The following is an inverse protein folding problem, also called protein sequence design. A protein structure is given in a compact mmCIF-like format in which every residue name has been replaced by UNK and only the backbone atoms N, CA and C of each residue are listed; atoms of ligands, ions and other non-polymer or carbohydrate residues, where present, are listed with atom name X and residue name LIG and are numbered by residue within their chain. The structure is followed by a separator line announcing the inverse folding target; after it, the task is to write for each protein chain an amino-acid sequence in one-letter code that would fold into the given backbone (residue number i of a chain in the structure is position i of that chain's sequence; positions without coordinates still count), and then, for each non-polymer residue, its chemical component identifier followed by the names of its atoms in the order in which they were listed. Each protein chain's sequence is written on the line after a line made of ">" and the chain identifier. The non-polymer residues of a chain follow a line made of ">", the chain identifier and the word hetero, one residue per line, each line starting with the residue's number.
data_IF_556338247724
#
_entry.id   IF_556338247724
#
_cell.length_a   1.000
_cell.length_b   1.000
_cell.length_c   1.000
_cell.angle_alpha   90.00
_cell.angle_beta   90.00
_cell.angle_gamma   90.00
#
_symmetry.space_group_name_H-M   'P 1'
#
loop_
_entity.id
_entity.type
_entity.pdbx_description
1 polymer ?
#
# COMPACT_ATOMS: atom_id res chain seq x y z
N UNK A 1 -27.84 47.47 17.05
CA UNK A 1 -26.75 46.62 17.77
C UNK A 1 -27.09 45.01 17.44
N UNK A 2 -25.88 44.86 16.15
CA UNK A 2 -26.07 44.23 15.73
C UNK A 2 -25.23 42.62 16.04
N UNK A 3 -25.43 41.76 16.47
CA UNK A 3 -24.86 40.93 17.10
C UNK A 3 -23.71 39.84 15.13
N UNK A 4 -22.88 39.78 15.50
CA UNK A 4 -21.54 39.31 14.39
C UNK A 4 -21.78 37.90 14.99
N UNK A 5 -22.61 36.68 14.60
CA UNK A 5 -22.12 35.76 14.80
C UNK A 5 -20.53 35.41 14.38
N UNK A 6 -19.90 34.33 15.02
CA UNK A 6 -18.82 34.27 14.67
C UNK A 6 -18.52 33.30 13.81
N UNK A 7 -18.07 33.42 12.29
CA UNK A 7 -18.36 32.26 11.36
C UNK A 7 -16.65 31.19 11.84
N UNK A 8 -17.18 30.19 12.10
CA UNK A 8 -16.46 29.25 12.94
C UNK A 8 -15.91 28.58 11.11
N UNK A 9 -14.82 29.46 10.61
CA UNK A 9 -13.89 28.52 9.54
C UNK A 9 -13.19 27.33 10.37
N UNK A 10 -13.97 26.51 10.10
CA UNK A 10 -13.47 24.95 9.85
C UNK A 10 -12.31 24.91 9.29
N UNK A 11 -11.11 25.31 9.72
CA UNK A 11 -9.71 24.75 9.10
C UNK A 11 -10.06 23.60 8.61
N UNK A 12 -9.92 23.16 7.34
CA UNK A 12 -9.50 21.77 6.22
C UNK A 12 -8.21 21.35 6.89
N UNK A 13 -7.99 21.35 8.09
CA UNK A 13 -6.58 20.25 8.24
C UNK A 13 -6.45 19.29 7.36
N UNK A 14 -5.25 19.25 5.85
CA UNK A 14 -5.18 18.21 5.56
C UNK A 14 -5.33 17.30 6.16
N UNK A 15 -5.81 15.96 5.31
CA UNK A 15 -6.29 14.79 5.81
C UNK A 15 -4.75 13.68 5.86
N UNK A 16 -4.07 12.85 6.76
CA UNK A 16 -2.83 12.27 6.90
C UNK A 16 -2.87 11.50 5.71
N UNK A 17 -1.79 11.69 5.29
CA UNK A 17 -1.48 10.54 4.22
C UNK A 17 -1.38 9.09 4.84
N UNK A 18 -3.02 8.40 4.51
CA UNK A 18 -3.12 7.06 4.89
C UNK A 18 -3.79 6.22 3.67
N UNK A 19 -3.16 5.29 3.63
CA UNK A 19 -3.79 4.32 3.35
C UNK A 19 -3.95 2.92 3.67
N UNK A 20 -4.80 1.89 2.58
CA UNK A 20 -5.48 1.01 3.25
C UNK A 20 -4.19 -0.21 3.90
N UNK A 21 -3.09 0.53 4.01
CA UNK A 21 -1.96 -0.18 4.77
C UNK A 21 -1.67 0.59 6.02
N UNK A 22 -2.12 1.35 6.48
CA UNK A 22 -2.36 2.18 7.51
C UNK A 22 -3.29 1.43 8.75
N UNK A 23 -4.06 0.75 8.19
CA UNK A 23 -5.34 0.81 9.02
C UNK A 23 -5.47 -0.73 9.96
N UNK A 24 -5.57 -0.29 10.73
CA UNK A 24 -5.29 -1.50 12.08
C UNK A 24 -6.03 -2.69 11.64
N UNK A 25 -6.89 -3.11 11.05
CA UNK A 25 -7.56 -4.41 10.51
C UNK A 25 -6.80 -4.81 9.48
N UNK A 26 -5.60 -4.00 9.00
CA UNK A 26 -4.65 -4.72 7.77
C UNK A 26 -3.62 -5.14 8.51
N UNK A 27 -3.21 -4.12 9.32
CA UNK A 27 -1.52 -4.44 10.29
C UNK A 27 -1.94 -5.79 11.27
N UNK A 28 -3.19 -6.52 11.74
CA UNK A 28 -3.40 -6.93 12.47
C UNK A 28 -3.62 -8.66 11.73
N UNK A 29 -3.85 -8.16 10.56
CA UNK A 29 -3.85 -9.35 9.53
C UNK A 29 -2.98 -9.30 9.48
N UNK A 30 -1.43 -8.59 8.82
CA UNK A 30 -0.59 -9.15 8.46
C UNK A 30 0.43 -9.14 9.12
N UNK A 31 0.48 -8.91 10.60
CA UNK A 31 1.37 -9.26 11.70
C UNK A 31 0.63 -10.13 12.98
N UNK A 32 -0.12 -10.59 12.71
CA UNK A 32 -1.28 -11.58 13.95
C UNK A 32 -0.58 -10.57 15.29
N UNK A 33 -1.24 -9.43 14.52
CA UNK A 33 -1.47 -8.28 15.72
C UNK A 33 -0.17 -7.63 16.40
N UNK A 34 1.24 -8.81 16.01
CA UNK A 34 2.16 -7.96 16.59
C UNK A 34 3.12 -6.79 15.94
N UNK A 35 2.63 -5.53 16.22
CA UNK A 35 3.18 -4.65 15.76
C UNK A 35 2.83 -3.22 16.87
N UNK A 36 4.02 -2.52 16.91
CA UNK A 36 4.03 -1.62 17.96
C UNK A 36 3.70 0.28 17.18
N UNK A 37 2.74 1.17 17.83
CA UNK A 37 2.97 2.42 17.36
C UNK A 37 4.31 3.02 17.97
N UNK A 38 5.16 4.00 17.74
CA UNK A 38 5.52 5.12 18.46
C UNK A 38 4.49 6.08 17.58
N UNK A 39 4.19 7.56 18.67
CA UNK A 39 3.34 8.63 18.66
C UNK A 39 4.32 9.95 19.14
N UNK A 40 4.42 10.81 18.37
CA UNK A 40 4.81 11.89 18.86
C UNK A 40 3.85 12.71 19.14
N UNK A 41 3.69 13.67 20.30
CA UNK A 41 2.78 14.62 21.12
C UNK A 41 3.21 15.59 20.89
N UNK A 42 2.72 17.17 21.10
CA UNK A 42 2.44 18.33 21.37
C UNK A 42 1.37 18.89 21.65
N UNK A 43 1.80 19.53 22.85
CA UNK A 43 0.69 20.17 23.68
C UNK A 43 -0.72 19.10 23.65
N UNK A 44 -0.15 18.31 24.29
CA UNK A 44 -1.20 17.02 24.71
C UNK A 44 -1.77 16.60 23.14
N UNK A 45 -1.14 16.60 22.21
CA UNK A 45 -2.30 15.99 20.97
C UNK A 45 -1.03 15.53 19.90
N UNK A 46 -1.54 14.17 19.69
CA UNK A 46 -0.89 13.60 18.59
C UNK A 46 -0.55 14.09 17.14
N UNK A 47 0.75 14.34 16.74
CA UNK A 47 1.27 14.87 15.57
C UNK A 47 1.66 14.44 14.63
N UNK A 48 2.54 13.03 15.04
CA UNK A 48 2.63 11.89 14.05
C UNK A 48 2.32 10.66 14.81
N UNK A 49 2.38 9.75 13.93
CA UNK A 49 2.31 8.08 14.53
C UNK A 49 3.04 7.39 13.33
N UNK A 50 3.95 6.23 13.99
CA UNK A 50 4.48 5.50 12.85
C UNK A 50 4.38 3.88 13.46
N UNK A 51 3.28 3.25 12.62
CA UNK A 51 3.47 1.89 12.95
C UNK A 51 4.96 0.74 12.52
N UNK A 52 5.15 0.31 13.63
CA UNK A 52 6.24 -0.78 13.37
C UNK A 52 6.05 -2.18 13.56
N UNK A 53 7.00 -2.90 12.51
CA UNK A 53 7.15 -4.19 12.68
C UNK A 53 7.88 -4.51 12.22
N UNK A 54 8.79 -5.02 14.01
CA UNK A 54 10.04 -5.56 14.11
C UNK A 54 9.84 -7.48 14.31
N UNK A 55 10.47 -7.99 13.35
CA UNK A 55 11.18 -9.37 13.32
C UNK A 55 12.56 -9.55 13.76
N UNK A 56 12.57 -10.52 15.56
CA UNK A 56 13.76 -10.62 15.75
C UNK A 56 14.34 -12.24 15.09
N UNK A 57 15.37 -12.07 15.44
CA UNK A 57 16.07 -13.37 14.37
C UNK A 57 17.45 -13.23 14.52
N UNK A 58 17.99 -14.59 15.41
CA UNK A 58 19.62 -14.82 15.87
C UNK A 58 19.90 -13.61 16.64
N UNK A 59 19.00 -13.07 17.63
CA UNK A 59 19.17 -11.87 18.37
C UNK A 59 19.26 -10.49 18.10
N UNK A 60 19.22 -10.35 16.68
CA UNK A 60 19.37 -8.88 15.64
C UNK A 60 17.95 -8.47 15.57
N UNK A 61 17.50 -7.02 16.16
CA UNK A 61 16.19 -6.82 15.68
C UNK A 61 16.28 -5.73 14.58
N UNK A 62 15.03 -6.23 13.60
CA UNK A 62 15.15 -5.81 12.11
C UNK A 62 13.58 -5.26 12.60
N UNK A 63 13.27 -3.79 12.00
CA UNK A 63 12.33 -2.96 11.99
C UNK A 63 12.11 -3.22 10.14
N UNK A 64 10.90 -3.39 10.16
CA UNK A 64 10.74 -3.99 8.40
C UNK A 64 9.04 -3.72 8.04
N UNK A 65 8.81 -3.71 7.00
CA UNK A 65 7.13 -3.42 6.42
C UNK A 65 6.56 -5.04 6.84
N UNK A 66 5.37 -5.05 7.21
CA UNK A 66 4.61 -6.52 7.46
C UNK A 66 4.39 -7.36 6.62
N UNK A 67 4.30 -8.40 6.65
CA UNK A 67 4.25 -8.99 5.33
C UNK A 67 3.07 -8.56 4.13
N UNK A 68 3.48 -8.50 3.16
CA UNK A 68 2.00 -7.94 1.96
C UNK A 68 2.06 -6.56 2.00
N UNK A 69 2.49 -5.93 2.86
CA UNK A 69 2.45 -3.76 3.06
C UNK A 69 3.01 -3.39 1.92
N UNK A 70 2.82 -3.05 1.27
CA UNK A 70 3.31 -2.36 0.03
C UNK A 70 4.34 -0.77 0.75
N UNK A 71 3.09 0.15 1.13
CA UNK A 71 4.42 1.29 1.89
C UNK A 71 3.72 1.01 3.24
N UNK A 72 4.60 1.56 4.54
CA UNK A 72 4.42 2.03 5.44
C UNK A 72 5.35 2.97 6.12
N UNK A 73 4.78 3.98 6.03
CA UNK A 73 5.37 5.63 6.62
C UNK A 73 5.09 5.98 7.78
N UNK A 74 5.14 7.15 8.61
CA UNK A 74 5.03 7.93 9.55
C UNK A 74 3.45 8.53 8.57
N UNK A 75 2.32 8.82 9.67
CA UNK A 75 1.34 9.71 9.27
C UNK A 75 1.48 10.99 10.12
N UNK A 76 0.83 12.38 9.29
CA UNK A 76 1.43 13.36 10.04
C UNK A 76 0.09 13.71 10.49
N UNK A 77 0.06 14.51 11.50
CA UNK A 77 -1.22 14.93 11.82
C UNK A 77 -0.82 16.26 12.24
N UNK A 78 -0.14 17.14 11.31
CA UNK A 78 0.15 18.64 11.40
C UNK A 78 -0.58 19.53 10.80
N UNK A 79 -0.70 20.80 11.31
CA UNK A 79 -2.13 21.92 11.02
C UNK A 79 -1.35 22.37 9.70
N UNK A 80 -2.26 23.00 9.06
CA UNK A 80 -2.02 23.92 7.75
C UNK A 80 -1.29 25.05 8.16
N UNK A 81 -0.19 25.13 7.33
CA UNK A 81 0.75 26.16 7.61
C UNK A 81 1.88 26.34 6.12
N UNK A 82 2.10 27.77 6.04
CA UNK A 82 3.24 28.38 4.62
C UNK A 82 3.99 27.11 4.37
N UNK A 83 4.53 26.89 3.57
CA UNK A 83 5.41 26.06 2.70
C UNK A 83 6.93 25.77 3.67
N UNK A 84 7.37 26.53 4.18
CA UNK A 84 8.43 27.06 4.90
C UNK A 84 8.63 26.11 5.72
N UNK A 85 6.80 27.09 7.06
CA UNK A 85 7.38 26.46 8.27
C UNK A 85 6.53 24.79 8.29
N UNK A 86 5.93 24.56 7.39
CA UNK A 86 5.46 22.73 7.07
C UNK A 86 6.59 22.14 6.77
N UNK A 87 7.30 22.54 6.19
CA UNK A 87 8.60 22.02 6.11
C UNK A 87 9.74 22.05 7.23
N UNK A 88 9.51 22.93 7.88
CA UNK A 88 10.30 22.74 9.56
C UNK A 88 9.24 22.01 10.16
N UNK A 89 8.39 21.95 10.80
CA UNK A 89 7.61 21.09 11.38
C UNK A 89 7.79 19.76 10.95
N UNK A 90 7.60 19.45 9.81
CA UNK A 90 7.91 17.72 9.06
C UNK A 90 8.98 17.20 9.98
N UNK A 91 10.45 18.66 9.60
CA UNK A 91 11.90 17.45 9.91
C UNK A 91 11.34 17.81 11.46
N UNK A 92 11.16 18.71 12.53
CA UNK A 92 11.27 18.29 13.96
C UNK A 92 10.47 17.36 14.30
N UNK A 93 9.02 17.31 13.61
CA UNK A 93 8.41 15.94 14.35
C UNK A 93 9.13 14.75 13.97
N UNK A 94 10.11 14.26 12.42
CA UNK A 94 10.46 13.13 12.37
C UNK A 94 11.36 13.08 12.67
N UNK A 95 12.32 14.05 13.59
CA UNK A 95 13.56 13.70 14.41
C UNK A 95 13.12 13.35 15.93
N UNK A 96 11.91 13.97 16.35
CA UNK A 96 11.28 13.63 17.32
C UNK A 96 11.01 12.48 17.49
N UNK A 97 10.18 11.69 16.41
CA UNK A 97 10.15 10.15 16.10
C UNK A 97 10.87 9.09 16.15
N UNK A 98 12.33 9.40 14.84
CA UNK A 98 13.63 9.01 15.13
C UNK A 98 13.90 8.61 17.07
N UNK A 99 13.70 9.85 17.41
CA UNK A 99 14.83 9.49 19.04
C UNK A 99 13.28 8.33 19.88
N UNK A 100 12.46 8.39 19.58
CA UNK A 100 11.40 7.57 19.58
C UNK A 100 11.54 6.04 19.31
N UNK A 101 12.20 5.56 18.49
CA UNK A 101 12.41 4.97 17.66
C UNK A 101 13.42 3.34 18.93
N UNK A 102 12.41 2.07 18.83
CA UNK A 102 13.11 1.25 19.39
C UNK A 102 14.59 0.43 19.31
N UNK A 103 15.24 0.14 20.25
CA UNK A 103 16.56 0.00 19.51
C UNK A 103 16.60 -1.25 18.57
N UNK A 104 17.21 -1.22 17.37
CA UNK A 104 17.23 -1.89 16.20
C UNK A 104 18.64 -1.77 15.48
N UNK A 105 19.19 -3.01 14.94
CA UNK A 105 20.06 -3.33 14.15
C UNK A 105 19.64 -3.21 13.09
N UNK A 106 18.82 -2.91 12.54
CA UNK A 106 18.34 -2.45 10.81
C UNK A 106 16.88 -2.15 10.92
N UNK A 107 16.31 -1.18 9.88
CA UNK A 107 15.05 -0.34 10.27
C UNK A 107 15.47 -0.38 8.37
N UNK A 108 14.09 -0.35 7.82
CA UNK A 108 13.58 -0.40 6.38
C UNK A 108 12.42 0.38 6.28
N UNK A 109 12.20 1.30 5.92
CA UNK A 109 10.46 1.85 5.66
C UNK A 109 10.75 1.76 3.74
N UNK A 110 9.25 1.56 3.63
CA UNK A 110 8.79 2.09 2.37
C UNK A 110 7.72 2.87 1.93
N UNK A 111 8.25 4.19 2.02
CA UNK A 111 7.46 5.56 1.71
C UNK A 111 6.34 5.34 0.83
N UNK A 112 5.19 6.39 0.97
CA UNK A 112 4.22 5.94 0.05
C UNK A 112 5.10 7.22 -0.95
N UNK A 113 4.50 7.24 -2.34
CA UNK A 113 5.09 8.59 -3.56
C UNK A 113 4.61 9.88 -2.95
N UNK A 114 3.62 9.81 -2.39
CA UNK A 114 3.09 11.38 -1.78
C UNK A 114 3.85 11.71 -0.39
N UNK A 115 4.68 10.47 0.35
CA UNK A 115 4.93 11.12 1.94
C UNK A 115 6.23 12.64 1.65
N UNK A 116 6.25 13.19 2.34
CA UNK A 116 7.00 14.50 2.21
C UNK A 116 8.00 14.05 3.61
N UNK A 117 8.23 13.46 3.95
CA UNK A 117 9.19 12.87 5.36
C UNK A 117 10.41 12.26 4.64
N UNK A 118 10.94 11.99 3.33
CA UNK A 118 12.39 11.75 3.11
C UNK A 118 13.39 12.16 3.38
N UNK A 119 13.34 13.29 3.07
CA UNK A 119 14.31 14.28 3.42
C UNK A 119 14.67 15.02 5.20
N UNK A 120 13.37 14.94 5.60
CA UNK A 120 13.52 14.66 7.45
C UNK A 120 14.54 13.39 7.71
N UNK A 121 13.92 12.24 7.20
CA UNK A 121 14.85 11.06 7.14
C UNK A 121 16.18 11.36 7.31
N UNK A 122 16.75 11.78 6.32
CA UNK A 122 18.15 11.90 5.29
C UNK A 122 18.76 12.78 6.26
N UNK A 123 18.11 13.75 6.49
CA UNK A 123 18.62 14.47 8.52
C UNK A 123 18.65 13.86 9.35
N UNK A 124 18.29 12.90 9.76
CA UNK A 124 18.58 12.04 10.48
C UNK A 124 19.27 11.03 10.50
N UNK A 125 19.97 11.19 8.94
CA UNK A 125 21.28 10.18 9.32
C UNK A 125 20.68 8.66 8.24
N UNK A 126 19.83 8.78 7.96
CA UNK A 126 18.99 7.58 6.81
C UNK A 126 19.62 7.68 5.13
N UNK A 127 19.68 6.30 4.71
CA UNK A 127 19.60 6.51 3.24
C UNK A 127 18.65 6.28 2.46
N UNK A 128 18.05 7.38 2.02
CA UNK A 128 17.24 7.51 0.77
C UNK A 128 17.53 6.67 0.00
N UNK A 129 16.59 5.58 -0.41
CA UNK A 129 16.52 4.87 -1.96
C UNK A 129 15.28 5.44 -2.98
N UNK A 130 15.44 5.67 -4.05
CA UNK A 130 14.47 5.94 -4.45
C UNK A 130 13.92 4.76 -5.48
N UNK A 131 12.52 4.59 -5.38
CA UNK A 131 11.80 3.51 -6.03
C UNK A 131 10.72 4.30 -6.94
N UNK A 132 10.58 3.59 -8.30
CA UNK A 132 9.15 4.18 -8.94
C UNK A 132 8.20 3.03 -8.84
N UNK A 133 6.86 3.69 -8.72
CA UNK A 133 6.02 2.86 -9.26
C UNK A 133 4.62 3.53 -10.57
N UNK A 134 3.73 3.12 -10.55
CA UNK A 134 3.61 3.26 -12.09
C UNK A 134 1.60 3.79 -11.09
N UNK A 135 1.27 4.91 -11.29
CA UNK A 135 -0.21 5.31 -11.23
C UNK A 135 -0.91 5.60 -12.13
N UNK A 136 -2.31 5.32 -12.46
CA UNK A 136 -3.25 6.17 -13.36
C UNK A 136 -4.29 6.71 -12.39
N UNK A 137 -4.15 8.08 -12.61
CA UNK A 137 -5.00 9.29 -12.02
C UNK A 137 -6.79 9.14 -11.90
N UNK A 138 -7.14 9.16 -11.30
CA UNK A 138 -8.52 8.52 -11.25
C UNK A 138 -9.26 9.26 -11.96
N UNK A 139 -8.90 11.01 -12.59
CA UNK A 139 -9.00 11.98 -13.81
C UNK A 139 -9.20 11.46 -14.47
N UNK A 140 -8.11 10.63 -14.85
CA UNK A 140 -7.86 9.72 -16.40
C UNK A 140 -8.95 8.61 -17.03
N UNK A 141 -9.75 8.87 -17.33
CA UNK A 141 -11.08 8.23 -18.25
C UNK A 141 -9.94 6.50 -18.95
N UNK A 142 -10.83 6.04 -18.93
CA UNK A 142 -10.56 4.22 -19.27
C UNK A 142 -9.92 4.71 -21.05
N UNK A 143 -11.00 5.43 -21.68
CA UNK A 143 -10.48 5.81 -22.93
C UNK A 143 -9.13 6.82 -23.23
N UNK A 144 -9.20 7.60 -22.49
CA UNK A 144 -7.84 8.24 -22.29
C UNK A 144 -6.49 7.10 -22.01
N UNK A 145 -6.62 6.06 -20.65
CA UNK A 145 -6.02 5.28 -20.42
C UNK A 145 -5.23 4.58 -21.92
N UNK A 146 -6.93 4.40 -22.44
CA UNK A 146 -6.21 2.81 -24.47
C UNK A 146 -5.30 3.63 -25.21
N UNK A 147 -6.21 4.87 -25.25
CA UNK A 147 -5.40 5.91 -26.41
C UNK A 147 -4.03 5.82 -26.04
N UNK A 148 -3.73 6.42 -24.49
CA UNK A 148 -2.14 6.73 -24.28
C UNK A 148 -1.47 5.02 -24.11
N UNK A 149 -1.95 3.75 -23.91
CA UNK A 149 -1.04 3.01 -24.79
C UNK A 149 -0.66 2.77 -26.04
N UNK A 150 1.05 2.03 -26.52
CA UNK A 150 1.52 2.27 -27.10
C UNK A 150 0.37 0.69 -28.04
N UNK A 151 0.60 0.84 -29.41
CA UNK A 151 0.44 -0.28 -30.42
C UNK A 151 0.59 -1.30 -30.03
N UNK A 152 1.85 -1.69 -29.53
CA UNK A 152 1.96 -2.90 -28.93
C UNK A 152 0.93 -3.50 -27.64
N UNK A 153 1.18 -2.75 -26.95
CA UNK A 153 0.34 -2.81 -25.49
C UNK A 153 -1.26 -3.00 -25.97
N UNK A 154 -2.01 -2.32 -27.30
CA UNK A 154 -3.34 -2.07 -27.61
C UNK A 154 -3.69 -3.89 -28.23
N UNK A 155 -2.64 -3.91 -28.91
CA UNK A 155 -3.14 -5.04 -29.35
C UNK A 155 -2.88 -6.31 -28.64
N UNK A 156 -1.88 -7.02 -27.96
CA UNK A 156 -1.43 -7.95 -26.74
C UNK A 156 -3.00 -7.71 -26.13
N UNK A 157 -3.73 -6.54 -25.61
CA UNK A 157 -5.09 -6.48 -25.00
C UNK A 157 -6.18 -6.92 -25.71
N UNK A 158 -6.28 -6.43 -27.67
CA UNK A 158 -7.04 -6.77 -27.95
C UNK A 158 -7.04 -8.29 -28.52
N UNK A 159 -5.93 -8.98 -28.33
CA UNK A 159 -5.54 -10.54 -28.55
C UNK A 159 -6.19 -11.34 -27.36
N UNK A 160 -5.69 -10.55 -26.24
CA UNK A 160 -6.46 -11.53 -24.94
C UNK A 160 -7.80 -11.27 -25.40
N UNK A 161 -8.20 -9.86 -25.43
CA UNK A 161 -10.19 -9.88 -25.36
C UNK A 161 -10.76 -11.07 -25.96
N UNK A 162 -10.21 -11.30 -27.24
CA UNK A 162 -10.51 -12.31 -28.18
C UNK A 162 -10.44 -13.74 -27.54
N UNK A 163 -9.48 -14.44 -27.07
CA UNK A 163 -9.32 -15.62 -26.39
C UNK A 163 -9.59 -15.78 -25.00
N UNK A 164 -9.90 -14.64 -24.33
CA UNK A 164 -10.07 -14.97 -22.74
C UNK A 164 -11.52 -14.55 -21.97
N UNK A 165 -12.17 -15.03 -21.04
CA UNK A 165 -13.12 -14.67 -19.88
C UNK A 165 -12.39 -14.40 -19.23
N UNK A 166 -12.66 -13.25 -18.54
CA UNK A 166 -12.95 -12.84 -17.15
C UNK A 166 -13.65 -12.44 -16.52
N UNK A 167 -13.30 -13.09 -15.17
CA UNK A 167 -14.15 -13.12 -14.06
C UNK A 167 -14.01 -12.69 -12.85
N UNK A 168 -14.61 -11.90 -12.26
CA UNK A 168 -14.56 -11.24 -10.64
C UNK A 168 -14.61 -12.67 -9.74
N UNK A 169 -14.06 -13.15 -8.45
CA UNK A 169 -13.90 -13.74 -7.80
C UNK A 169 -13.61 -12.88 -6.00
N UNK A 170 -14.76 -13.43 -5.44
CA UNK A 170 -14.16 -13.15 -3.88
C UNK A 170 -13.58 -13.55 -3.43
N UNK A 171 -12.44 -14.96 -3.54
CA UNK A 171 -12.31 -15.91 -2.77
C UNK A 171 -10.44 -16.08 -3.67
N UNK A 172 -10.02 -15.82 -2.81
CA UNK A 172 -8.32 -16.66 -3.04
C UNK A 172 -7.81 -17.88 -3.79
N UNK A 173 -8.67 -18.91 -3.61
CA UNK A 173 -8.25 -20.01 -3.97
C UNK A 173 -7.99 -20.18 -5.71
N UNK A 174 -8.78 -19.41 -6.58
CA UNK A 174 -7.83 -19.46 -7.92
C UNK A 174 -6.76 -19.15 -8.24
N UNK A 175 -6.53 -17.58 -7.38
CA UNK A 175 -5.19 -17.06 -7.27
C UNK A 175 -3.98 -17.89 -7.10
N UNK A 176 -4.50 -18.57 -5.66
CA UNK A 176 -3.70 -19.76 -4.71
C UNK A 176 -3.07 -20.89 -6.07
N UNK A 177 -3.92 -21.27 -6.48
CA UNK A 177 -3.29 -22.31 -7.48
C UNK A 177 -2.46 -21.77 -8.50
N UNK A 178 -3.23 -20.65 -9.05
CA UNK A 178 -2.37 -19.84 -10.08
C UNK A 178 -0.89 -19.55 -9.52
N UNK A 179 -0.53 -19.36 -8.64
CA UNK A 179 0.59 -18.36 -8.28
C UNK A 179 1.50 -19.95 -7.95
N UNK A 180 0.80 -20.95 -7.56
CA UNK A 180 1.68 -22.87 -7.82
C UNK A 180 2.08 -23.13 -8.78
N UNK A 181 1.48 -22.91 -10.15
CA UNK A 181 1.31 -23.01 -11.82
C UNK A 181 2.94 -21.93 -11.63
N UNK A 182 2.75 -20.45 -11.49
CA UNK A 182 3.76 -19.64 -12.07
C UNK A 182 4.79 -19.82 -11.48
N UNK A 183 4.78 -20.21 -9.87
CA UNK A 183 5.94 -20.53 -8.63
C UNK A 183 5.45 -21.83 -8.20
N UNK A 184 6.30 -23.28 -8.49
CA UNK A 184 5.86 -24.19 -8.08
C UNK A 184 6.36 -23.90 -6.19
N UNK A 185 5.77 -24.78 -5.46
CA UNK A 185 5.69 -24.47 -3.89
C UNK A 185 7.17 -24.64 -3.48
N UNK A 186 8.03 -25.17 -4.05
CA UNK A 186 9.72 -25.68 -4.24
C UNK A 186 10.26 -24.05 -3.86
N UNK A 187 10.04 -23.45 -4.74
CA UNK A 187 10.56 -21.52 -5.04
C UNK A 187 9.34 -20.78 -4.54
N UNK A 188 8.11 -20.83 -4.12
CA UNK A 188 7.47 -20.01 -3.75
C UNK A 188 7.44 -19.65 -1.86
N UNK A 189 7.85 -18.26 -2.26
CA UNK A 189 7.62 -17.62 -1.16
C UNK A 189 6.63 -17.27 0.04
N UNK A 190 5.60 -17.28 -0.57
CA UNK A 190 4.21 -16.45 -0.12
C UNK A 190 3.95 -17.52 0.90
N UNK A 191 3.57 -16.26 1.85
CA UNK A 191 2.50 -17.08 3.41
C UNK A 191 1.13 -17.31 2.81
N UNK A 192 0.54 -18.27 2.13
CA UNK A 192 -0.93 -18.38 1.72
C UNK A 192 -1.68 -18.36 2.48
N UNK A 193 -1.68 -18.26 3.90
CA UNK A 193 -2.63 -18.30 4.86
C UNK A 193 -2.53 -17.15 5.50
N UNK A 194 -1.37 -16.26 5.92
CA UNK A 194 -1.49 -15.10 5.82
C UNK A 194 -2.09 -13.96 4.89
N UNK A 195 -2.32 -14.08 3.75
CA UNK A 195 -2.73 -13.66 2.51
C UNK A 195 -4.01 -13.98 2.14
N UNK A 196 -4.47 -14.85 2.72
CA UNK A 196 -5.73 -15.36 3.15
C UNK A 196 -6.72 -13.94 4.13
N UNK A 197 -5.69 -14.27 5.13
CA UNK A 197 -6.50 -13.55 6.41
C UNK A 197 -6.37 -12.60 6.49
N UNK A 198 -5.19 -11.54 5.62
CA UNK A 198 -5.84 -10.28 5.06
C UNK A 198 -6.50 -10.29 3.99
N UNK A 199 -6.85 -11.23 2.52
CA UNK A 199 -7.96 -10.85 1.99
C UNK A 199 -9.51 -10.94 2.60
N UNK A 200 -9.66 -11.52 3.55
CA UNK A 200 -10.94 -11.70 4.42
C UNK A 200 -11.26 -10.79 4.89
N UNK A 201 -9.84 -10.09 5.53
CA UNK A 201 -10.07 -8.90 5.85
C UNK A 201 -10.55 -7.89 5.23
N UNK A 202 -10.08 -7.46 3.65
CA UNK A 202 -10.77 -7.03 3.11
C UNK A 202 -12.25 -6.93 2.32
N UNK A 203 -12.23 -8.01 2.05
CA UNK A 203 -13.49 -8.81 1.65
C UNK A 203 -14.40 -8.35 2.31
N UNK A 204 -14.42 -8.44 3.62
CA UNK A 204 -15.40 -7.75 4.76
C UNK A 204 -16.00 -6.16 4.95
N UNK A 205 -15.17 -5.83 3.82
CA UNK A 205 -14.84 -4.34 3.90
C UNK A 205 -15.25 -3.79 3.00
N UNK A 206 -15.43 -4.85 1.73
CA UNK A 206 -15.79 -4.77 -0.05
C UNK A 206 -14.64 -3.93 -0.36
N UNK A 207 -13.42 -3.81 0.21
CA UNK A 207 -12.02 -3.43 -0.39
C UNK A 207 -11.32 -4.54 -0.67
N UNK A 208 -11.50 -5.56 -1.66
CA UNK A 208 -10.90 -6.38 -2.27
C UNK A 208 -11.44 -7.24 -3.64
N UNK A 209 -11.24 -7.86 -4.53
CA UNK A 209 -11.60 -8.68 -5.33
C UNK A 209 -10.21 -9.40 -5.93
N UNK A 210 -10.22 -10.52 -7.00
CA UNK A 210 -9.91 -11.57 -7.38
C UNK A 210 -10.31 -11.27 -8.81
N UNK A 211 -9.83 -11.37 -9.80
CA UNK A 211 -9.97 -11.49 -11.31
C UNK A 211 -9.25 -12.37 -11.58
N UNK A 212 -9.52 -13.29 -12.32
CA UNK A 212 -9.63 -14.64 -13.19
C UNK A 212 -9.60 -14.15 -14.60
N UNK A 213 -8.65 -15.21 -15.12
CA UNK A 213 -8.78 -15.12 -16.73
C UNK A 213 -8.90 -16.88 -17.41
N UNK A 214 -9.78 -16.69 -17.96
CA UNK A 214 -9.88 -18.33 -18.49
C UNK A 214 -9.96 -18.08 -19.90
N UNK A 215 -9.16 -19.11 -20.54
CA UNK A 215 -9.20 -19.31 -22.06
C UNK A 215 -10.50 -20.58 -22.79
N UNK A 216 -10.34 -20.84 -23.77
CA UNK A 216 -11.62 -20.74 -24.38
C UNK A 216 -11.95 -22.49 -24.09
N UNK A 217 -10.91 -23.13 -23.60
CA UNK A 217 -10.98 -24.54 -23.14
C UNK A 217 -11.53 -24.64 -21.45
N UNK A 218 -11.75 -23.45 -21.17
CA UNK A 218 -11.99 -23.54 -19.19
C UNK A 218 -11.00 -23.54 -18.42
N UNK A 219 -9.69 -23.67 -18.98
CA UNK A 219 -8.16 -23.41 -18.16
C UNK A 219 -8.05 -22.04 -17.57
N UNK A 220 -7.73 -21.71 -16.41
CA UNK A 220 -7.10 -20.68 -15.83
C UNK A 220 -5.75 -20.43 -16.28
N UNK A 221 -5.54 -19.03 -16.60
CA UNK A 221 -4.57 -18.75 -17.71
C UNK A 221 -3.21 -17.42 -16.54
N UNK A 222 -4.81 -16.68 -16.00
CA UNK A 222 -3.83 -15.95 -14.57
C UNK A 222 -4.79 -15.52 -13.85
N UNK A 223 -4.11 -14.88 -12.53
CA UNK A 223 -5.09 -14.21 -11.69
C UNK A 223 -4.65 -13.14 -11.19
N UNK A 224 -5.07 -11.99 -11.26
CA UNK A 224 -4.39 -10.68 -10.06
C UNK A 224 -5.55 -10.54 -8.90
N UNK A 225 -5.01 -10.06 -8.21
CA UNK A 225 -5.41 -9.71 -6.66
C UNK A 225 -5.62 -8.15 -6.68
N UNK A 226 -6.57 -7.51 -6.44
CA UNK A 226 -6.56 -6.06 -6.23
C UNK A 226 -7.34 -5.71 -4.67
N UNK A 227 -6.82 -4.81 -4.37
CA UNK A 227 -7.53 -4.09 -2.93
C UNK A 227 -6.94 -2.92 -3.12
N UNK A 228 -8.04 -1.80 -2.35
CA UNK A 228 -8.31 -0.33 -2.27
C UNK A 228 -8.64 0.09 -1.36
N UNK A 229 -8.69 1.66 -0.65
CA UNK A 229 -9.22 2.22 -0.05
C UNK A 229 -9.90 3.47 -0.68
N UNK A 230 -10.67 4.48 0.25
CA UNK A 230 -11.04 5.80 -0.82
C UNK A 230 -10.38 6.49 -1.67
N UNK A 231 -9.32 5.79 -1.95
CA UNK A 231 -8.32 7.13 -2.81
C UNK A 231 -7.62 6.28 -3.94
N UNK A 232 -7.15 4.92 -3.67
CA UNK A 232 -6.44 4.01 -4.35
C UNK A 232 -6.59 2.98 -4.48
N UNK A 233 -6.62 2.50 -5.75
CA UNK A 233 -6.46 0.62 -5.65
C UNK A 233 -5.11 0.04 -6.21
N UNK A 234 -4.99 -0.54 -5.43
CA UNK A 234 -3.67 -1.64 -5.55
C UNK A 234 -3.69 -2.63 -6.64
N UNK A 235 -3.05 -2.83 -7.15
CA UNK A 235 -2.79 -4.18 -7.69
C UNK A 235 -1.60 -4.66 -6.93
N UNK A 236 -2.56 -5.81 -6.17
CA UNK A 236 -1.65 -6.11 -4.87
C UNK A 236 -0.93 -7.60 -5.23
N UNK A 237 -1.54 -8.38 -6.10
CA UNK A 237 -0.35 -9.53 -6.09
C UNK A 237 -1.34 -10.57 -7.60
N UNK A 238 -0.29 -10.76 -8.36
CA UNK A 238 -0.34 -11.84 -9.49
C UNK A 238 0.25 -12.76 -10.04
N UNK A 239 -0.22 -13.66 -10.39
CA UNK A 239 -0.23 -14.63 -10.73
C UNK A 239 -0.51 -15.43 -12.65
N UNK A 240 0.56 -16.05 -13.05
CA UNK A 240 -0.11 -16.68 -14.60
C UNK A 240 0.72 -17.93 -14.93
N UNK A 241 0.10 -18.57 -15.68
CA UNK A 241 0.74 -19.31 -16.40
C UNK A 241 1.52 -19.41 -17.77
N UNK A 242 2.77 -19.16 -17.34
CA UNK A 242 4.24 -18.80 -18.39
C UNK A 242 4.15 -19.61 -19.66
N UNK A 243 3.15 -20.84 -19.25
CA UNK A 243 3.38 -21.96 -20.20
C UNK A 243 2.23 -21.81 -21.59
N UNK A 244 1.24 -20.68 -21.13
CA UNK A 244 0.13 -20.29 -21.92
C UNK A 244 0.90 -19.25 -23.26
N UNK A 245 0.68 -19.54 -24.47
CA UNK A 245 1.38 -18.64 -25.74
C UNK A 245 0.25 -17.43 -25.93
N UNK A 246 -0.65 -17.26 -24.70
CA UNK A 246 -1.43 -16.31 -24.89
C UNK A 246 -0.62 -15.05 -24.34
N UNK A 247 -0.48 -13.44 -24.62
CA UNK A 247 0.21 -12.63 -24.33
C UNK A 247 -0.37 -12.35 -22.68
#
# INVERSE_FOLDING_TARGET
>A
MLLKTPSSAVQNVPAPLHSIFHERWWLNAATDGRYDIIEVTKDGRVVADLPLFTKKRFGLSRITRPPYTRTLGPRLFLPPSKPFRRAQNIRNTIADLVLKLPAYDSLKLSLDPEDETPFAFSLCGFTIEQAFTFRIPVSVSPKDVWTNCDQKTRNLIRTADQKLTVEQDTNLSNYIRMSLVDQPAANNSHDFSRMEKIFEACKQREQGCVMNAWDEAGKQVASIVLVWDDKNCYFWQSARDRTTPIP
#
